data_IF_478389549116
#
_entry.id   IF_478389549116
#
_cell.length_a   1.000
_cell.length_b   1.000
_cell.length_c   1.000
_cell.angle_alpha   90.00
_cell.angle_beta   90.00
_cell.angle_gamma   90.00
#
_symmetry.space_group_name_H-M   'P 1'
#
loop_
_entity.id
_entity.type
_entity.pdbx_description
1 polymer ?
#
# COMPACT_ATOMS: atom_id res chain seq x y z
N UNK A 1 -0.89 19.07 -13.39
CA UNK A 1 -1.27 17.81 -13.85
C UNK A 1 -1.72 17.14 -12.69
N UNK A 2 -1.35 18.47 -11.17
CA UNK A 2 -2.01 17.81 -10.33
C UNK A 2 -3.75 17.70 -9.93
N UNK A 3 -4.29 16.27 -9.41
CA UNK A 3 -5.42 16.10 -9.47
C UNK A 3 -6.18 16.04 -8.31
N UNK A 4 -7.43 16.06 -8.07
CA UNK A 4 -8.13 15.53 -7.02
C UNK A 4 -9.30 15.20 -7.51
N UNK A 5 -9.61 14.03 -6.86
CA UNK A 5 -11.24 12.92 -6.93
C UNK A 5 -11.23 12.24 -5.79
N UNK A 6 -12.80 12.72 -5.58
CA UNK A 6 -13.19 11.94 -4.60
C UNK A 6 -14.66 10.76 -4.65
N UNK A 7 -14.41 9.57 -4.71
CA UNK A 7 -15.44 8.36 -5.40
C UNK A 7 -16.05 8.47 -3.60
N UNK A 8 -17.49 8.08 -4.72
CA UNK A 8 -18.39 7.60 -3.35
C UNK A 8 -18.15 6.03 -3.19
N UNK A 9 -18.42 5.01 -2.23
CA UNK A 9 -18.43 4.06 -2.08
C UNK A 9 -19.40 3.07 -1.53
N UNK A 10 -20.86 4.29 -1.55
CA UNK A 10 -21.90 4.19 -1.48
C UNK A 10 -22.73 3.14 -2.78
N UNK A 11 -22.28 3.25 -4.19
CA UNK A 11 -22.14 3.55 -4.98
C UNK A 11 -21.37 1.90 -5.76
N UNK A 12 -21.81 0.88 -6.33
CA UNK A 12 -20.81 0.16 -7.32
C UNK A 12 -19.58 1.06 -8.07
N UNK A 13 -18.54 0.59 -7.42
CA UNK A 13 -17.13 1.74 -8.35
C UNK A 13 -16.74 -0.10 -8.85
N UNK A 14 -16.07 0.30 -10.06
CA UNK A 14 -14.93 -0.24 -10.54
C UNK A 14 -13.81 0.95 -10.73
N UNK A 15 -12.62 0.19 -10.17
CA UNK A 15 -11.19 0.85 -9.92
C UNK A 15 -11.00 1.54 -11.09
N UNK A 16 -11.29 0.44 -12.44
CA UNK A 16 -10.83 0.55 -13.82
C UNK A 16 -11.70 1.81 -14.47
N UNK A 17 -12.47 1.91 -14.04
CA UNK A 17 -13.18 3.27 -14.84
C UNK A 17 -12.66 4.46 -14.50
N UNK A 18 -12.42 4.33 -13.10
CA UNK A 18 -11.97 5.73 -11.97
C UNK A 18 -10.17 5.88 -12.93
N UNK A 19 -9.60 5.10 -13.03
CA UNK A 19 -7.85 5.15 -13.68
C UNK A 19 -8.53 5.88 -15.00
N UNK A 20 -9.74 5.34 -15.75
CA UNK A 20 -9.52 5.55 -17.38
C UNK A 20 -9.99 6.84 -17.18
N UNK A 21 -11.24 7.30 -16.94
CA UNK A 21 -11.93 8.23 -17.00
C UNK A 21 -11.06 9.72 -15.76
N UNK A 22 -10.29 9.58 -14.95
CA UNK A 22 -9.92 10.35 -14.51
C UNK A 22 -8.21 10.55 -14.37
N UNK A 23 -7.31 9.63 -14.98
CA UNK A 23 -6.04 10.07 -14.40
C UNK A 23 -5.68 9.29 -15.43
N UNK A 24 -5.93 8.54 -16.31
CA UNK A 24 -5.17 7.89 -17.74
C UNK A 24 -4.28 8.92 -18.67
N UNK A 25 -4.87 9.72 -19.05
CA UNK A 25 -4.33 11.06 -19.91
C UNK A 25 -3.80 11.10 -19.49
N UNK A 26 -3.38 12.00 -18.09
CA UNK A 26 -2.32 12.61 -17.51
C UNK A 26 -1.34 11.12 -17.25
N UNK A 27 -1.05 10.49 -17.65
CA UNK A 27 -0.14 8.95 -17.12
C UNK A 27 0.26 8.69 -18.52
N UNK A 28 -0.30 9.44 -19.53
CA UNK A 28 -0.20 8.51 -21.14
C UNK A 28 1.37 9.39 -21.56
N UNK A 29 1.75 9.92 -21.10
CA UNK A 29 3.34 10.87 -21.40
C UNK A 29 4.40 9.86 -20.41
N UNK A 30 3.74 9.30 -19.38
CA UNK A 30 5.18 8.61 -19.08
C UNK A 30 6.02 7.53 -19.56
N UNK A 31 7.16 7.20 -19.43
CA UNK A 31 7.44 5.55 -19.45
C UNK A 31 6.68 4.73 -19.77
N UNK A 32 6.81 3.73 -20.38
CA UNK A 32 5.85 2.90 -20.53
C UNK A 32 5.69 1.64 -18.77
N UNK A 33 7.00 1.36 -18.61
CA UNK A 33 7.30 1.01 -17.32
C UNK A 33 6.83 1.43 -16.01
N UNK A 34 7.08 2.80 -16.30
CA UNK A 34 6.54 3.84 -14.61
C UNK A 34 5.11 3.63 -14.85
N UNK A 35 4.31 4.38 -15.94
CA UNK A 35 2.67 3.85 -16.35
C UNK A 35 2.38 2.86 -15.89
N UNK A 36 3.06 1.62 -16.47
CA UNK A 36 2.51 0.26 -15.79
C UNK A 36 1.96 0.29 -14.30
N UNK A 37 3.51 0.49 -13.85
CA UNK A 37 3.60 0.77 -11.86
C UNK A 37 2.64 1.54 -11.60
N UNK A 38 2.17 2.54 -12.08
CA UNK A 38 1.57 3.14 -11.42
C UNK A 38 -0.37 2.52 -11.82
N UNK A 39 -0.13 2.62 -12.72
CA UNK A 39 -1.78 1.53 -12.95
C UNK A 39 -2.00 0.40 -11.95
N UNK A 40 -1.11 -0.13 -12.01
CA UNK A 40 -1.11 -1.43 -11.10
C UNK A 40 -1.47 -0.96 -9.57
N UNK A 41 -0.33 -0.07 -9.00
CA UNK A 41 -0.23 0.52 -7.61
C UNK A 41 -1.84 1.01 -7.43
N UNK A 42 -2.33 2.11 -8.42
CA UNK A 42 -3.72 2.49 -8.24
C UNK A 42 -4.98 1.53 -8.31
N UNK A 43 -4.54 0.94 -9.32
CA UNK A 43 -5.63 -0.44 -8.99
C UNK A 43 -5.80 -1.40 -7.66
N UNK A 44 -4.75 -2.30 -7.33
CA UNK A 44 -4.50 -2.43 -6.53
C UNK A 44 -4.61 -1.67 -5.10
N UNK A 45 -4.68 -0.61 -4.77
CA UNK A 45 -4.98 0.28 -3.99
C UNK A 45 -6.38 0.77 -3.67
N UNK A 46 -6.64 1.33 -4.82
CA UNK A 46 -8.07 1.44 -4.75
C UNK A 46 -9.06 0.60 -4.63
N UNK A 47 -8.31 -0.90 -5.42
CA UNK A 47 -9.83 -2.04 -5.08
C UNK A 47 -9.56 -2.40 -3.28
N UNK A 48 -8.39 -2.59 -2.98
CA UNK A 48 -8.59 -2.21 -1.40
C UNK A 48 -9.51 -1.71 -0.77
N UNK A 49 -9.37 -0.29 -0.72
CA UNK A 49 -10.21 0.57 -0.26
C UNK A 49 -11.58 0.28 -0.71
N UNK A 50 -11.93 -0.19 -1.81
CA UNK A 50 -13.67 -0.14 -2.29
C UNK A 50 -14.04 -1.53 -1.42
N UNK A 51 -12.97 -2.58 -1.59
CA UNK A 51 -13.61 -3.91 -1.11
C UNK A 51 -13.67 -3.76 0.58
N UNK A 52 -12.59 -3.56 0.91
CA UNK A 52 -11.83 -3.77 2.35
C UNK A 52 -12.24 -2.41 3.81
N UNK A 53 -12.65 -1.24 2.74
CA UNK A 53 -12.46 0.06 4.22
C UNK A 53 -13.72 -0.10 4.46
N UNK A 54 -14.18 -0.58 4.56
CA UNK A 54 -16.03 -0.19 5.19
C UNK A 54 -16.14 1.19 5.61
N UNK A 55 -15.77 2.10 4.30
CA UNK A 55 -15.57 3.61 4.48
C UNK A 55 -17.13 3.55 3.56
N UNK A 56 -17.27 5.04 3.46
CA UNK A 56 -18.18 5.64 2.34
C UNK A 56 -17.43 6.32 1.33
N UNK A 57 -16.65 7.10 1.69
CA UNK A 57 -15.48 7.50 0.25
C UNK A 57 -14.40 7.11 -0.03
N UNK A 58 -13.52 7.05 -1.29
CA UNK A 58 -12.37 7.31 -1.47
C UNK A 58 -11.63 8.53 -1.59
N UNK A 59 -10.88 9.28 -1.15
CA UNK A 59 -10.26 10.92 -1.33
C UNK A 59 -9.07 10.39 -2.34
N UNK A 60 -8.83 10.66 -3.60
CA UNK A 60 -7.47 10.13 -4.50
C UNK A 60 -6.99 11.58 -5.12
N UNK A 61 -5.73 11.95 -4.93
CA UNK A 61 -4.80 12.58 -5.43
C UNK A 61 -3.60 12.28 -6.04
N UNK A 62 -2.83 13.32 -7.01
CA UNK A 62 -2.02 13.15 -7.66
C UNK A 62 -1.14 14.15 -7.55
N UNK A 63 -0.01 13.83 -7.12
CA UNK A 63 1.20 15.34 -7.14
C UNK A 63 2.32 15.28 -8.31
N UNK A 64 2.50 16.10 -9.00
CA UNK A 64 3.63 15.72 -10.24
C UNK A 64 4.59 16.73 -9.97
N UNK A 65 5.82 16.56 -9.54
CA UNK A 65 7.12 16.85 -9.44
C UNK A 65 8.03 16.95 -10.50
N UNK A 66 9.08 17.76 -10.17
CA UNK A 66 9.92 17.32 -11.61
C UNK A 66 10.31 16.47 -12.39
N UNK A 67 10.80 15.75 -11.01
CA UNK A 67 11.11 14.13 -11.92
C UNK A 67 10.58 12.97 -10.80
N UNK A 68 9.47 13.37 -10.01
CA UNK A 68 8.80 12.11 -9.59
C UNK A 68 7.17 12.39 -9.43
N UNK A 69 6.76 11.47 -9.13
CA UNK A 69 4.91 11.15 -9.36
C UNK A 69 4.71 10.48 -7.82
N UNK A 70 3.84 11.68 -7.31
CA UNK A 70 3.17 10.97 -6.00
C UNK A 70 1.23 10.41 -6.13
N UNK A 71 0.96 9.50 -5.67
CA UNK A 71 -0.34 8.55 -5.48
C UNK A 71 -0.74 8.52 -4.16
N UNK A 72 -1.79 9.38 -3.90
CA UNK A 72 -2.38 8.90 -2.36
C UNK A 72 -3.88 8.69 -2.81
N UNK A 73 -4.09 7.60 -1.69
CA UNK A 73 -5.46 7.06 -1.93
C UNK A 73 -5.97 6.95 -0.52
N UNK A 74 -7.11 7.81 0.08
CA UNK A 74 -7.11 7.54 1.20
C UNK A 74 -8.93 7.07 1.41
N UNK A 75 -8.99 6.40 2.15
CA UNK A 75 -10.22 6.06 2.91
C UNK A 75 -10.32 6.34 4.19
N UNK A 76 -12.19 6.42 4.52
CA UNK A 76 -12.48 7.32 5.92
C UNK A 76 -13.03 5.94 6.23
N UNK A 77 -12.64 4.76 6.16
CA UNK A 77 -13.35 3.63 6.88
C UNK A 77 -12.47 2.79 7.88
N UNK A 78 -12.88 1.51 8.30
CA UNK A 78 -12.10 1.16 9.88
C UNK A 78 -10.86 1.09 10.05
N UNK A 79 -9.61 1.08 8.86
CA UNK A 79 -8.13 1.10 8.67
C UNK A 79 -7.83 -0.16 8.69
N UNK A 80 -6.92 -0.42 7.96
CA UNK A 80 -6.10 -1.57 7.15
C UNK A 80 -5.79 -2.27 8.64
N UNK A 81 -4.73 -2.01 9.43
CA UNK A 81 -4.38 -2.59 10.34
C UNK A 81 -5.38 -2.91 11.68
N UNK A 82 -6.31 -2.13 12.11
CA UNK A 82 -7.17 -2.78 12.63
C UNK A 82 -8.18 -3.89 12.24
N UNK A 83 -8.45 -3.61 10.30
CA UNK A 83 -8.99 -4.89 10.08
C UNK A 83 -8.06 -6.34 10.03
N UNK A 84 -7.01 -6.10 9.93
CA UNK A 84 -5.86 -6.95 10.02
C UNK A 84 -5.86 -7.72 11.15
N UNK A 85 -5.97 -6.79 12.23
CA UNK A 85 -5.70 -7.20 13.45
C UNK A 85 -6.72 -8.32 13.99
N UNK A 86 -8.47 -8.12 13.62
CA UNK A 86 -9.28 -8.71 14.15
C UNK A 86 -9.60 -9.85 13.05
N UNK A 87 -8.98 -10.02 11.45
CA UNK A 87 -9.29 -11.11 10.93
C UNK A 87 -8.00 -12.36 11.63
N UNK A 88 -6.98 -12.04 11.89
CA UNK A 88 -6.06 -12.59 12.35
C UNK A 88 -5.99 -13.08 14.01
N UNK A 89 -6.88 -12.12 14.44
CA UNK A 89 -7.03 -12.21 16.10
C UNK A 89 -5.68 -12.24 16.86
N UNK A 90 -5.43 -11.07 16.32
CA UNK A 90 -3.88 -10.67 17.10
C UNK A 90 -4.38 -9.37 18.29
N UNK A 91 -3.21 -9.58 18.83
CA UNK A 91 -3.60 -9.25 20.29
C UNK A 91 -3.49 -7.35 19.82
N UNK A 92 -2.35 -7.06 19.16
CA UNK A 92 -2.11 -5.46 18.73
C UNK A 92 -2.73 -5.17 17.20
N UNK A 93 -2.44 -3.90 16.82
CA UNK A 93 -2.80 -3.60 15.52
C UNK A 93 -0.91 -3.24 15.36
N UNK A 94 -0.08 -3.71 15.92
CA UNK A 94 1.60 -3.07 15.69
C UNK A 94 1.50 -4.33 14.88
N UNK A 95 1.28 -5.76 15.21
CA UNK A 95 1.31 -6.86 14.62
C UNK A 95 1.02 -6.90 13.13
N UNK A 96 0.29 -6.65 13.13
CA UNK A 96 -0.81 -5.96 11.18
C UNK A 96 -0.03 -5.66 10.57
N UNK A 97 0.37 -4.54 11.08
CA UNK A 97 2.09 -3.63 9.76
C UNK A 97 2.99 -4.92 9.83
N UNK A 98 3.41 -5.86 10.46
CA UNK A 98 4.63 -6.99 10.30
C UNK A 98 3.75 -8.01 9.48
N UNK A 99 2.80 -8.25 9.62
CA UNK A 99 2.18 -9.24 8.82
C UNK A 99 1.99 -8.67 7.46
N UNK A 100 1.41 -7.61 7.08
CA UNK A 100 1.25 -6.55 5.67
C UNK A 100 2.97 -6.77 5.26
N UNK A 101 3.88 -6.80 6.07
CA UNK A 101 5.07 -6.30 5.12
C UNK A 101 5.69 -8.03 4.60
N UNK A 102 5.33 -8.96 5.15
CA UNK A 102 5.61 -10.42 5.20
C UNK A 102 5.20 -10.92 3.55
N UNK A 103 4.44 -10.01 3.14
CA UNK A 103 3.76 -10.80 1.93
C UNK A 103 2.28 -11.97 2.56
N UNK A 104 1.74 -11.59 0.90
CA UNK A 104 0.32 -12.77 1.02
C UNK A 104 -0.58 -12.80 1.86
N UNK A 105 -0.69 -11.33 2.33
CA UNK A 105 -2.23 -11.35 3.44
C UNK A 105 -3.37 -11.07 2.56
N UNK A 106 -4.43 -11.69 2.82
CA UNK A 106 -5.79 -11.29 2.46
C UNK A 106 -6.33 -11.93 2.98
N UNK A 107 -7.83 -11.21 3.75
CA UNK A 107 -8.82 -11.81 4.27
C UNK A 107 -10.32 -12.16 3.64
N UNK A 108 -9.32 -12.19 2.48
CA UNK A 108 -10.35 -13.10 1.15
C UNK A 108 -10.08 -13.95 0.54
N UNK A 109 -9.34 -15.09 0.70
CA UNK A 109 -8.30 -15.79 -0.10
C UNK A 109 -9.00 -16.48 -1.24
N UNK A 110 -9.88 -16.32 -1.40
CA UNK A 110 -11.10 -16.90 -2.56
C UNK A 110 -11.29 -16.13 -3.74
N UNK A 111 -10.50 -14.43 -3.94
CA UNK A 111 -11.02 -13.75 -4.42
C UNK A 111 -9.86 -13.48 -5.03
N UNK A 112 -8.87 -12.90 -3.79
CA UNK A 112 -7.82 -12.45 -4.08
C UNK A 112 -6.46 -12.79 -3.44
N UNK A 113 -5.23 -12.96 -4.07
CA UNK A 113 -3.72 -13.51 -3.65
C UNK A 113 -3.35 -13.00 -2.49
N UNK A 114 -3.79 -11.52 -1.80
CA UNK A 114 -3.20 -11.06 -1.07
C UNK A 114 -1.74 -10.63 -1.45
N UNK A 115 -1.71 -10.14 -2.62
CA UNK A 115 -0.09 -9.79 -3.34
C UNK A 115 -0.02 -8.27 -3.94
N UNK A 116 -1.40 -7.41 -3.59
CA UNK A 116 -1.54 -6.20 -4.11
C UNK A 116 -0.38 -5.46 -3.32
N UNK A 117 -1.06 -5.61 -2.04
CA UNK A 117 0.61 -4.37 -1.08
C UNK A 117 1.44 -4.69 -1.01
N UNK A 118 2.08 -6.27 -0.93
CA UNK A 118 3.18 -6.38 -1.68
C UNK A 118 4.24 -5.95 -2.62
N UNK A 119 3.07 -6.69 -3.81
CA UNK A 119 4.20 -6.37 -5.02
C UNK A 119 4.26 -4.31 -5.22
N UNK A 120 2.95 -4.01 -4.96
CA UNK A 120 2.54 -2.76 -5.29
C UNK A 120 3.76 -1.51 -4.38
N UNK A 121 4.47 -1.95 -3.15
CA UNK A 121 5.41 -1.90 -2.03
C UNK A 121 6.85 -1.60 -2.26
N UNK A 122 6.57 -2.88 -3.36
CA UNK A 122 8.26 -2.94 -3.92
C UNK A 122 8.35 -2.47 -5.50
N UNK A 123 7.32 -2.12 -6.00
CA UNK A 123 7.12 -1.06 -7.45
C UNK A 123 7.68 0.00 -7.17
N UNK A 124 7.11 0.60 -6.26
CA UNK A 124 7.53 1.90 -6.24
C UNK A 124 9.01 2.62 -5.48
N UNK A 125 9.10 3.81 -5.51
CA UNK A 125 10.07 3.83 -4.67
C UNK A 125 10.35 4.16 -3.04
N UNK A 126 9.20 5.30 -2.91
CA UNK A 126 8.63 5.18 -1.42
C UNK A 126 7.14 4.57 -1.71
N UNK A 127 6.79 3.88 -0.49
CA UNK A 127 5.40 3.78 -0.78
C UNK A 127 5.01 3.76 1.41
N UNK A 128 3.96 4.16 1.73
CA UNK A 128 3.44 4.67 2.97
C UNK A 128 2.09 4.24 2.70
N UNK A 129 1.89 3.33 4.14
CA UNK A 129 0.50 3.04 4.56
C UNK A 129 0.53 3.75 6.17
N UNK A 130 -0.73 4.53 5.96
CA UNK A 130 -0.73 5.25 7.50
C UNK A 130 -2.62 4.95 7.95
N UNK A 131 -2.43 4.44 9.34
CA UNK A 131 -4.07 4.06 10.00
C UNK A 131 -4.04 3.82 11.47
N UNK A 132 -4.87 4.68 11.74
CA UNK A 132 -4.94 5.10 12.93
C UNK A 132 -3.66 4.90 14.57
N UNK A 133 -2.61 5.94 13.52
CA UNK A 133 -1.55 6.38 14.59
C UNK A 133 -0.59 5.23 14.09
N UNK A 134 -0.36 4.14 13.22
CA UNK A 134 0.55 3.19 12.98
C UNK A 134 1.17 3.63 11.43
N UNK A 135 2.46 3.28 11.23
CA UNK A 135 2.78 4.12 9.95
C UNK A 135 3.53 2.80 9.77
N UNK A 136 3.48 2.21 8.13
CA UNK A 136 4.20 1.56 7.73
C UNK A 136 4.77 1.84 6.15
N UNK A 137 6.11 2.44 6.58
CA UNK A 137 6.91 2.77 4.95
C UNK A 137 7.77 2.00 4.56
N UNK A 138 7.69 1.65 2.92
CA UNK A 138 8.61 0.95 2.49
C UNK A 138 9.86 1.91 1.79
N UNK A 139 11.01 2.22 1.63
CA UNK A 139 12.05 3.00 0.86
C UNK A 139 13.08 2.26 -0.12
N UNK A 140 13.19 2.54 -1.19
CA UNK A 140 14.32 2.22 -2.14
C UNK A 140 14.81 0.83 -1.91
N UNK A 141 12.89 0.12 -2.09
CA UNK A 141 12.92 -0.96 -2.33
C UNK A 141 13.54 -2.09 -1.55
N UNK A 142 14.23 -2.18 -0.77
CA UNK A 142 14.39 -3.15 0.34
C UNK A 142 14.57 -2.69 2.09
N UNK A 143 13.43 -1.31 2.19
CA UNK A 143 14.22 -0.84 3.57
C UNK A 143 12.64 -1.11 3.89
N UNK A 144 12.12 -1.62 5.02
CA UNK A 144 10.39 -1.40 6.18
C UNK A 144 10.65 -0.98 6.95
N UNK A 145 10.08 0.72 7.28
CA UNK A 145 9.88 1.29 8.56
C UNK A 145 8.65 1.04 9.16
N UNK A 146 8.68 0.84 10.30
CA UNK A 146 7.44 0.57 11.26
C UNK A 146 7.63 2.14 12.15
N UNK A 147 6.47 3.31 12.44
CA UNK A 147 6.43 4.08 13.32
C UNK A 147 5.24 3.92 13.82
N UNK A 148 5.14 4.42 15.18
CA UNK A 148 3.86 4.99 15.50
C UNK A 148 3.89 6.29 16.28
N UNK A 149 2.93 6.60 16.15
CA UNK A 149 2.70 8.72 16.71
C UNK A 149 2.46 8.42 18.18
N UNK A 150 3.47 9.11 18.79
CA UNK A 150 2.53 9.38 20.00
C UNK A 150 1.39 10.17 20.50
N UNK A 151 1.08 10.71 18.86
CA UNK A 151 -0.69 11.64 19.10
C UNK A 151 -1.64 10.61 19.57
N UNK A 152 -2.64 10.25 20.10
CA UNK A 152 -3.92 9.90 20.53
C UNK A 152 -4.81 9.85 19.42
N UNK A 153 -4.90 10.76 18.62
CA UNK A 153 -5.93 11.30 17.26
C UNK A 153 -5.60 9.96 16.33
N UNK A 154 -6.66 9.03 16.75
CA UNK A 154 -7.09 7.54 15.87
C UNK A 154 -8.00 8.09 14.55
N UNK A 155 -7.44 8.86 13.92
CA UNK A 155 -7.75 8.80 12.52
C UNK A 155 -8.25 7.21 11.78
N UNK A 156 -9.66 7.26 11.97
CA UNK A 156 -10.07 6.48 11.20
C UNK A 156 -9.92 6.26 9.39
N UNK A 157 -9.85 5.21 9.34
CA UNK A 157 -9.59 4.69 7.65
C UNK A 157 -7.80 4.82 7.27
N UNK A 158 -7.47 4.35 6.18
CA UNK A 158 -6.19 4.31 5.84
C UNK A 158 -5.82 5.60 4.67
N UNK A 159 -4.69 5.92 4.66
CA UNK A 159 -3.62 6.96 4.17
C UNK A 159 -3.05 6.28 3.12
N UNK A 160 -2.68 6.16 2.21
CA UNK A 160 -1.71 5.29 1.45
C UNK A 160 -1.10 6.10 0.33
N UNK A 161 0.13 6.35 0.12
CA UNK A 161 1.04 6.89 -0.89
C UNK A 161 2.05 6.42 -1.38
N UNK A 162 2.20 6.85 -2.67
CA UNK A 162 3.50 5.50 -3.59
C UNK A 162 3.93 6.69 -4.15
N UNK A 163 5.08 6.76 -4.03
CA UNK A 163 5.83 7.79 -5.07
C UNK A 163 7.03 7.09 -5.60
N UNK A 164 7.22 7.70 -7.37
CA UNK A 164 7.96 6.73 -8.54
C UNK A 164 8.61 7.81 -9.12
N UNK A 165 9.94 8.04 -9.43
CA UNK A 165 10.68 8.48 -10.13
C UNK A 165 10.34 8.69 -11.61
N UNK A 166 10.06 9.58 -12.57
CA UNK A 166 10.07 9.47 -14.10
C UNK A 166 10.87 8.76 -14.84
N UNK A 167 12.27 8.55 -14.37
CA UNK A 167 13.42 8.03 -14.84
C UNK A 167 13.50 6.12 -13.95
N UNK A 168 12.51 6.15 -13.53
CA UNK A 168 12.69 4.67 -12.74
C UNK A 168 12.89 3.47 -14.19
N UNK A 169 14.02 2.82 -13.51
CA UNK A 169 13.98 1.71 -14.43
C UNK A 169 13.75 0.42 -14.18
N UNK A 170 12.41 0.20 -13.37
CA UNK A 170 11.79 -1.09 -12.30
C UNK A 170 10.70 -1.11 -13.41
N UNK A 171 10.77 -2.54 -13.88
CA UNK A 171 9.12 -3.04 -14.42
C UNK A 171 8.68 -4.55 -13.53
N UNK A 172 7.48 -4.53 -13.87
CA UNK A 172 6.62 -5.16 -12.98
C UNK A 172 7.34 -6.62 -13.11
N UNK A 173 7.20 -6.80 -14.44
CA UNK A 173 7.49 -8.64 -14.46
C UNK A 173 8.90 -8.73 -14.06
N UNK A 174 9.79 -7.87 -13.96
CA UNK A 174 11.24 -8.16 -12.76
C UNK A 174 11.20 -8.03 -11.51
N UNK A 175 10.04 -6.98 -10.76
CA UNK A 175 9.73 -7.62 -9.52
C UNK A 175 8.82 -8.86 -9.44
N UNK A 176 7.86 -9.33 -10.29
CA UNK A 176 7.50 -10.52 -10.07
C UNK A 176 8.53 -12.12 -10.15
N UNK A 177 9.35 -11.48 -10.74
CA UNK A 177 10.45 -12.91 -10.85
C UNK A 177 11.57 -12.42 -9.73
N UNK A 178 11.36 -11.56 -9.11
CA UNK A 178 12.20 -11.16 -7.70
C UNK A 178 11.86 -12.17 -6.63
N UNK A 179 10.84 -12.03 -6.58
CA UNK A 179 9.60 -12.22 -5.49
C UNK A 179 9.26 -13.85 -5.33
N UNK A 180 8.93 -14.26 -6.82
CA UNK A 180 8.43 -15.67 -7.23
C UNK A 180 9.18 -16.51 -6.91
N UNK A 181 9.58 -17.04 -5.86
CA UNK A 181 10.57 -18.25 -6.17
C UNK A 181 9.33 -18.90 -5.84
N UNK A 182 9.36 -20.39 -6.29
CA UNK A 182 8.65 -21.68 -6.26
C UNK A 182 9.61 -22.50 -5.15
N UNK A 183 9.11 -22.93 -4.19
CA UNK A 183 9.53 -23.69 -3.70
C UNK A 183 9.39 -25.66 -3.79
N UNK A 184 10.12 -26.29 -3.03
CA UNK A 184 9.91 -27.92 -3.87
C UNK A 184 8.66 -28.69 -4.10
N UNK A 185 7.64 -27.68 -4.05
CA UNK A 185 6.02 -28.61 -4.30
C UNK A 185 6.00 -27.34 -5.08
N UNK A 186 6.35 -26.49 -5.89
CA UNK A 186 5.94 -25.31 -7.13
C UNK A 186 5.12 -24.50 -5.99
N UNK A 187 5.04 -24.11 -5.19
CA UNK A 187 4.47 -23.14 -4.74
C UNK A 187 5.28 -21.77 -4.54
N UNK A 188 4.67 -20.47 -4.29
CA UNK A 188 5.63 -19.17 -4.51
C UNK A 188 5.80 -19.19 -3.49
N UNK A 189 7.05 -18.75 -2.88
CA UNK A 189 7.73 -18.85 -1.40
C UNK A 189 8.18 -17.19 -1.94
N UNK A 190 8.13 -16.19 -0.71
CA UNK A 190 8.76 -14.76 -0.57
C UNK A 190 9.74 -14.66 0.35
N UNK A 191 10.80 -14.67 0.40
CA UNK A 191 12.12 -15.05 1.15
C UNK A 191 12.41 -14.06 1.66
N UNK A 192 12.63 -12.57 1.69
CA UNK A 192 12.73 -11.74 2.41
C UNK A 192 12.31 -10.29 2.73
N UNK A 193 12.04 -10.47 4.31
CA UNK A 193 11.76 -8.75 4.21
C UNK A 193 12.72 -8.34 5.51
N UNK A 194 13.59 -7.40 5.13
CA UNK A 194 14.67 -6.44 6.10
C UNK A 194 13.91 -5.64 6.57
N UNK A 195 13.51 -5.04 7.78
CA UNK A 195 12.80 -4.24 8.67
C UNK A 195 13.51 -3.52 9.76
N UNK A 196 13.24 -2.13 9.43
CA UNK A 196 14.16 -1.37 10.63
C UNK A 196 12.70 -0.87 11.59
N UNK A 197 13.02 -1.00 13.02
CA UNK A 197 12.00 -0.45 14.20
C UNK A 197 13.02 0.29 14.50
N UNK A 198 12.44 1.50 14.32
CA UNK A 198 12.85 3.00 15.75
C UNK A 198 12.22 2.85 16.50
N UNK A 199 13.21 2.24 17.56
CA UNK A 199 12.36 2.59 19.18
C UNK A 199 12.65 3.54 20.00
N UNK A 200 13.31 4.70 19.05
CA UNK A 200 13.19 6.31 19.64
C UNK A 200 12.04 6.69 19.77
N UNK A 201 11.38 6.43 19.27
CA UNK A 201 9.50 7.05 19.10
C UNK A 201 8.47 5.78 20.24
N UNK A 202 9.00 4.53 20.53
CA UNK A 202 8.37 4.09 21.77
C UNK A 202 8.47 5.06 22.82
N UNK A 203 7.79 5.90 23.22
CA UNK A 203 8.35 6.78 24.74
C UNK A 203 8.59 5.57 25.96
N UNK A 204 9.25 6.25 26.78
CA UNK A 204 9.90 5.29 28.09
C UNK A 204 9.47 4.10 28.00
N UNK A 205 10.73 3.07 28.43
CA UNK A 205 10.88 1.90 29.00
C UNK A 205 9.75 0.82 28.67
N UNK A 206 9.20 0.05 27.94
CA UNK A 206 9.77 -1.68 28.03
C UNK A 206 10.50 -2.21 27.19
N UNK A 207 11.01 -3.07 27.67
CA UNK A 207 12.01 -4.05 27.06
C UNK A 207 11.12 -4.89 26.19
N UNK A 208 11.23 -5.28 24.70
CA UNK A 208 11.03 -6.10 24.54
C UNK A 208 12.39 -7.30 24.34
N UNK A 209 11.67 -8.62 25.23
CA UNK A 209 12.84 -9.63 25.62
C UNK A 209 12.74 -10.53 24.10
#
# INVERSE_FOLDING_TARGET
KNKEVTVSLKDKVEEHKVWKESFKEDFETLPNNVRQICEYGFSEMLNNAIEHSEGTRVDIDTEWESNSIKIRICDDGVGVFWKIKNALNLEDERESALHLSKGKFTTDPENHTGEGIFFSSRAFDEFLITSRGIFYKRENWDQDWFLETANDEKTTGTGLEMTISLDSKRKMQEIYAEYQHEDSEGMPKFDKTNFVVQLSMLGDERYVS
#
